data_IF_620672053830
#
_entry.id   IF_620672053830
#
_cell.length_a   1.000
_cell.length_b   1.000
_cell.length_c   1.000
_cell.angle_alpha   90.00
_cell.angle_beta   90.00
_cell.angle_gamma   90.00
#
_symmetry.space_group_name_H-M   'P 1'
#
loop_
_entity.id
_entity.type
_entity.pdbx_description
1 polymer ?
#
# COMPACT_ATOMS: atom_id res chain seq x y z
N UNK A 1 -2.05 -17.63 -14.07
CA UNK A 1 -1.03 -17.82 -13.10
C UNK A 1 0.18 -15.79 -13.65
N UNK A 2 -0.67 -15.09 -13.14
CA UNK A 2 -0.06 -13.75 -13.70
C UNK A 2 0.81 -13.51 -12.50
N UNK A 3 0.47 -13.47 -11.21
CA UNK A 3 1.15 -13.09 -9.95
C UNK A 3 2.54 -13.70 -9.62
N UNK A 4 3.49 -13.76 -11.21
CA UNK A 4 5.34 -13.66 -10.55
C UNK A 4 5.86 -12.72 -10.26
N UNK A 5 5.47 -11.71 -11.19
CA UNK A 5 6.49 -10.34 -11.07
C UNK A 5 5.67 -8.91 -10.14
N UNK A 6 4.65 -9.28 -9.60
CA UNK A 6 3.91 -8.66 -8.67
C UNK A 6 3.14 -9.14 -7.85
N UNK A 7 3.17 -8.02 -6.67
CA UNK A 7 2.58 -8.22 -5.52
C UNK A 7 1.39 -7.29 -5.06
N UNK A 8 0.54 -7.96 -4.80
CA UNK A 8 -0.86 -7.25 -4.40
C UNK A 8 -1.02 -7.47 -2.37
N UNK A 9 -1.86 -6.33 -1.97
CA UNK A 9 -1.53 -6.42 -0.79
C UNK A 9 -2.72 -5.38 -0.12
N UNK A 10 -3.39 -6.31 0.67
CA UNK A 10 -4.57 -5.76 0.77
C UNK A 10 -4.63 -4.80 2.56
N UNK A 11 -4.65 -3.89 2.66
CA UNK A 11 -4.27 -2.93 4.35
C UNK A 11 -5.45 -2.05 4.77
N UNK A 12 -5.19 -1.72 6.15
CA UNK A 12 -6.01 -0.89 6.19
C UNK A 12 -5.06 0.51 6.68
N UNK A 13 -5.94 1.48 6.39
CA UNK A 13 -5.53 2.84 6.12
C UNK A 13 -6.34 3.73 7.40
N UNK A 14 -5.62 4.55 8.14
CA UNK A 14 -6.32 5.97 8.65
C UNK A 14 -6.77 7.12 7.64
N UNK A 15 -7.80 7.75 7.80
CA UNK A 15 -7.64 8.87 7.20
C UNK A 15 -6.34 9.56 7.24
N UNK A 16 -5.87 10.09 8.34
CA UNK A 16 -4.62 10.82 8.29
C UNK A 16 -3.49 10.10 7.63
N UNK A 17 -3.66 8.74 7.13
CA UNK A 17 -2.54 8.19 6.37
C UNK A 17 -2.12 8.59 5.13
N UNK A 18 -0.70 9.49 4.93
CA UNK A 18 -0.15 10.07 3.48
C UNK A 18 0.20 8.64 2.70
N UNK A 19 -0.84 8.10 2.03
CA UNK A 19 -0.95 7.00 0.83
C UNK A 19 0.08 6.93 0.12
N UNK A 20 0.78 8.00 -0.69
CA UNK A 20 1.49 7.79 -1.82
C UNK A 20 3.44 7.55 -0.57
N UNK A 21 3.38 8.62 0.35
CA UNK A 21 4.67 8.18 1.35
C UNK A 21 4.85 7.04 2.27
N UNK A 22 3.77 6.23 2.17
CA UNK A 22 3.29 4.99 3.15
C UNK A 22 3.92 4.40 1.92
N UNK A 23 3.61 4.16 0.53
CA UNK A 23 3.53 3.06 -0.59
C UNK A 23 5.29 2.93 -0.87
N UNK A 24 5.64 4.45 -1.35
CA UNK A 24 7.05 4.67 -1.28
C UNK A 24 7.61 4.22 -0.19
N UNK A 25 7.67 4.63 0.77
CA UNK A 25 8.25 3.68 2.64
C UNK A 25 8.46 2.36 2.10
N UNK A 26 7.30 1.75 1.84
CA UNK A 26 6.92 0.30 1.61
C UNK A 26 8.08 -0.42 0.79
N UNK A 27 8.06 -0.03 -0.60
CA UNK A 27 8.68 -0.35 -1.36
C UNK A 27 10.09 -0.06 -1.43
N UNK A 28 10.60 0.85 -0.58
CA UNK A 28 12.03 1.13 -0.01
C UNK A 28 12.08 -0.02 0.60
N UNK A 29 11.49 0.27 1.75
CA UNK A 29 12.41 -0.76 3.24
C UNK A 29 12.14 -2.23 2.61
N UNK A 30 11.20 -2.94 1.52
CA UNK A 30 11.26 -3.95 1.11
C UNK A 30 12.21 -4.48 -0.17
N UNK A 31 12.37 -3.48 -0.81
CA UNK A 31 13.72 -3.70 -2.13
C UNK A 31 14.84 -3.52 -0.92
N UNK A 32 15.19 -2.91 -0.18
CA UNK A 32 16.23 -3.02 0.93
C UNK A 32 16.85 -4.71 2.08
N UNK A 33 15.29 -5.20 2.47
CA UNK A 33 15.26 -6.11 2.95
C UNK A 33 15.90 -7.39 1.93
N UNK A 34 15.30 -7.74 1.02
CA UNK A 34 15.30 -8.22 -0.36
C UNK A 34 16.40 -8.52 -0.66
N UNK A 35 17.58 -7.26 -1.23
CA UNK A 35 18.47 -7.11 -1.70
C UNK A 35 19.60 -7.65 -0.17
N UNK A 36 19.23 -7.16 1.03
CA UNK A 36 19.84 -7.80 1.97
C UNK A 36 20.32 -8.94 2.51
N UNK A 37 18.63 -10.05 2.03
CA UNK A 37 18.74 -11.46 2.47
C UNK A 37 18.81 -12.15 1.25
N UNK A 38 18.78 -11.69 -0.06
CA UNK A 38 19.17 -12.73 -1.14
C UNK A 38 19.99 -11.43 -1.93
N UNK A 39 21.05 -11.50 -1.71
CA UNK A 39 21.99 -10.50 -2.33
C UNK A 39 22.18 -10.69 -3.76
N UNK A 40 22.13 -12.38 -4.41
CA UNK A 40 22.15 -12.49 -5.99
C UNK A 40 21.18 -12.09 -6.56
N UNK A 41 19.82 -11.46 -6.18
CA UNK A 41 18.78 -10.81 -6.59
C UNK A 41 19.25 -9.77 -7.65
N UNK A 42 20.53 -9.16 -7.20
CA UNK A 42 20.89 -7.88 -7.69
C UNK A 42 21.49 -7.72 -9.09
N UNK A 43 21.64 -9.55 -9.46
CA UNK A 43 22.24 -9.85 -11.32
C UNK A 43 20.43 -10.26 -11.58
N UNK A 44 19.59 -9.81 -11.25
CA UNK A 44 18.10 -9.70 -12.21
C UNK A 44 17.63 -8.44 -12.25
N UNK A 45 18.36 -7.67 -11.32
CA UNK A 45 17.36 -6.41 -11.37
C UNK A 45 18.56 -4.84 -12.18
N UNK A 46 17.46 -4.53 -13.20
CA UNK A 46 17.51 -3.45 -13.93
C UNK A 46 18.10 -2.22 -13.14
N UNK A 47 19.52 -1.69 -13.27
CA UNK A 47 19.98 -0.24 -12.41
C UNK A 47 19.43 -0.57 -11.11
N UNK A 48 19.46 -1.61 -10.75
CA UNK A 48 19.73 -2.17 -9.19
C UNK A 48 18.33 -1.81 -8.55
N UNK A 49 17.01 -1.82 -9.16
CA UNK A 49 15.87 -1.36 -8.48
C UNK A 49 15.28 -2.40 -8.56
N UNK A 50 14.79 -3.01 -7.71
CA UNK A 50 13.80 -4.20 -7.25
C UNK A 50 12.42 -4.02 -7.46
N UNK A 51 11.57 -2.82 -7.47
CA UNK A 51 10.29 -1.93 -7.97
C UNK A 51 10.56 -1.34 -8.87
N UNK A 52 9.35 -1.62 -9.89
CA UNK A 52 9.53 0.07 -10.39
C UNK A 52 8.91 1.23 -10.07
N UNK A 53 9.16 2.63 -10.12
CA UNK A 53 8.42 3.43 -9.76
C UNK A 53 6.97 3.42 -9.54
N UNK A 54 5.58 2.83 -10.24
CA UNK A 54 4.56 3.47 -10.39
C UNK A 54 3.99 2.09 -9.29
N UNK A 55 2.76 2.22 -8.84
CA UNK A 55 2.34 1.75 -8.11
C UNK A 55 0.56 1.62 -8.31
N UNK A 56 -0.49 0.81 -8.12
CA UNK A 56 -1.60 0.09 -8.33
C UNK A 56 -2.50 0.97 -6.69
N UNK A 57 -3.31 1.70 -6.65
CA UNK A 57 -3.96 1.74 -5.39
C UNK A 57 -5.56 2.20 -5.27
N UNK A 58 -6.36 0.78 -4.94
CA UNK A 58 -7.67 0.76 -5.03
C UNK A 58 -8.30 0.71 -3.58
N UNK A 59 -9.05 1.90 -3.57
CA UNK A 59 -10.11 2.01 -2.26
C UNK A 59 -11.01 0.56 -2.30
N UNK A 60 -11.13 0.07 -1.39
CA UNK A 60 -12.34 -1.25 -1.46
C UNK A 60 -13.12 -1.26 -0.34
N UNK A 61 -14.41 -1.42 -0.49
CA UNK A 61 -15.22 -0.69 0.60
C UNK A 61 -16.19 0.93 0.55
N UNK A 62 -17.33 0.26 0.23
CA UNK A 62 -18.38 1.59 0.54
C UNK A 62 -19.00 1.31 2.07
N UNK A 63 -18.91 2.80 2.35
CA UNK A 63 -19.45 2.92 3.72
C UNK A 63 -20.75 2.89 3.61
N UNK A 64 -21.73 1.97 4.08
CA UNK A 64 -22.82 2.04 4.11
C UNK A 64 -23.59 3.30 4.80
N UNK A 65 -24.55 4.14 3.92
CA UNK A 65 -25.60 5.11 4.42
C UNK A 65 -25.71 5.23 5.91
N UNK A 66 -26.51 4.45 6.33
CA UNK A 66 -26.42 4.16 7.86
C UNK A 66 -25.10 4.14 8.70
N UNK A 67 -24.27 4.21 8.26
CA UNK A 67 -23.35 4.48 8.95
C UNK A 67 -22.52 6.00 9.04
N UNK A 68 -23.00 6.53 7.77
CA UNK A 68 -22.69 8.08 7.39
C UNK A 68 -24.00 8.94 8.32
N UNK A 69 -25.09 8.50 8.66
CA UNK A 69 -26.46 8.92 9.17
C UNK A 69 -26.21 9.43 10.49
N UNK A 70 -25.74 7.49 11.26
CA UNK A 70 -25.49 7.16 12.61
C UNK A 70 -24.27 8.23 13.32
N UNK A 71 -23.24 8.53 12.32
CA UNK A 71 -22.60 9.63 12.56
C UNK A 71 -22.60 10.90 12.58
N UNK A 72 -23.46 11.24 11.53
CA UNK A 72 -24.13 12.60 11.32
C UNK A 72 -25.12 13.08 12.81
N UNK A 73 -26.17 12.21 12.79
CA UNK A 73 -26.40 11.63 14.15
C UNK A 73 -26.07 12.00 15.68
N UNK A 74 -24.84 11.94 15.81
CA UNK A 74 -23.96 11.56 17.06
C UNK A 74 -23.46 12.76 17.35
N UNK A 75 -23.31 13.93 15.93
CA UNK A 75 -22.25 14.97 16.29
C UNK A 75 -22.89 15.87 16.54
N UNK A 76 -24.73 15.77 16.42
CA UNK A 76 -25.37 16.78 16.88
C UNK A 76 -25.84 16.53 18.66
N UNK A 77 -25.55 15.62 19.05
CA UNK A 77 -25.48 15.54 20.81
C UNK A 77 -24.75 15.95 21.48
N UNK A 78 -24.30 17.31 21.97
CA UNK A 78 -23.61 18.00 23.12
C UNK A 78 -24.54 17.14 24.13
#
# INVERSE_FOLDING_TARGET
>A
NHDQDHVHVLFRATPHTEMAKFLNAYKSSSSRMVKKQFPEIKQYLWKSAFWTQSYCLISTGGVPLEVVKRYIESQGRK
#
